data_IF_073811016786
#
_entry.id   IF_073811016786
#
_cell.length_a   1.000
_cell.length_b   1.000
_cell.length_c   1.000
_cell.angle_alpha   90.00
_cell.angle_beta   90.00
_cell.angle_gamma   90.00
#
_symmetry.space_group_name_H-M   'P 1'
#
loop_
_entity.id
_entity.type
_entity.pdbx_description
1 polymer ?
#
# COMPACT_ATOMS: atom_id res chain seq x y z
N UNK A 1 14.81 -21.86 -19.50
CA UNK A 1 14.08 -20.83 -19.14
C UNK A 1 14.09 -20.16 -17.70
N UNK A 2 14.71 -18.80 -17.74
CA UNK A 2 15.03 -18.20 -17.13
C UNK A 2 13.75 -16.96 -16.74
N UNK A 3 12.63 -17.19 -15.76
CA UNK A 3 11.52 -16.59 -15.24
C UNK A 3 12.58 -14.99 -15.23
N UNK A 4 11.88 -14.31 -16.13
CA UNK A 4 12.37 -12.88 -16.31
C UNK A 4 11.09 -12.55 -15.43
N UNK A 5 11.73 -12.19 -13.89
CA UNK A 5 10.93 -11.44 -12.80
C UNK A 5 10.74 -10.28 -13.35
N UNK A 6 9.10 -9.81 -13.94
CA UNK A 6 8.29 -8.70 -14.08
C UNK A 6 9.08 -7.74 -13.18
N UNK A 7 9.64 -6.81 -13.53
CA UNK A 7 10.03 -5.63 -12.46
C UNK A 7 8.61 -5.03 -11.82
N UNK A 8 8.63 -5.29 -10.82
CA UNK A 8 7.82 -4.87 -9.72
C UNK A 8 7.62 -3.60 -9.96
N UNK A 9 6.85 -2.36 -9.88
CA UNK A 9 6.31 -1.46 -10.14
C UNK A 9 6.59 -0.84 -8.25
N UNK A 10 7.39 -0.05 -7.94
CA UNK A 10 7.81 0.30 -6.42
C UNK A 10 6.48 0.92 -6.09
N UNK A 11 5.54 0.58 -5.47
CA UNK A 11 4.23 1.37 -4.55
C UNK A 11 4.72 2.60 -4.08
N UNK A 12 4.13 3.52 -4.54
CA UNK A 12 4.42 4.66 -4.10
C UNK A 12 5.60 5.17 -4.81
N UNK A 13 5.94 5.02 -5.51
CA UNK A 13 7.12 5.70 -6.63
C UNK A 13 6.60 7.39 -7.17
N UNK A 14 5.40 7.25 -7.50
CA UNK A 14 5.30 9.14 -7.63
C UNK A 14 4.89 10.48 -6.90
N UNK A 15 5.17 9.40 -5.60
CA UNK A 15 4.85 10.50 -3.89
C UNK A 15 6.00 10.35 -3.66
N UNK A 16 6.77 9.13 -3.77
CA UNK A 16 8.09 9.22 -2.51
C UNK A 16 9.39 9.72 -3.14
N UNK A 17 9.28 9.20 -4.68
CA UNK A 17 10.45 8.53 -5.22
C UNK A 17 10.88 9.38 -6.49
N UNK A 18 9.72 9.90 -7.40
CA UNK A 18 10.05 10.66 -8.42
C UNK A 18 10.90 11.97 -8.30
N UNK A 19 10.60 13.19 -6.89
CA UNK A 19 11.54 14.35 -6.83
C UNK A 19 12.45 13.83 -6.39
N UNK A 20 13.17 12.64 -5.61
CA UNK A 20 14.44 11.88 -5.29
C UNK A 20 15.04 11.59 -6.33
N UNK A 21 14.59 10.81 -7.56
CA UNK A 21 14.86 10.29 -8.60
C UNK A 21 15.13 11.59 -9.44
N UNK A 22 14.61 12.56 -9.70
CA UNK A 22 14.45 14.05 -10.66
C UNK A 22 16.04 14.62 -9.51
N UNK A 23 16.13 14.74 -8.75
CA UNK A 23 17.26 15.61 -8.08
C UNK A 23 18.35 14.54 -8.07
N UNK A 24 17.99 13.48 -8.36
CA UNK A 24 19.44 12.53 -7.94
C UNK A 24 20.16 12.74 -9.69
N UNK A 25 19.46 12.84 -10.65
CA UNK A 25 19.46 12.71 -11.95
C UNK A 25 20.22 14.30 -12.80
N UNK A 26 19.58 14.91 -12.43
CA UNK A 26 19.83 16.43 -12.06
C UNK A 26 21.45 16.85 -11.86
N UNK A 27 21.55 16.20 -10.68
CA UNK A 27 22.61 16.11 -9.91
C UNK A 27 23.73 15.29 -10.50
N UNK A 28 23.76 13.91 -11.12
CA UNK A 28 24.40 13.43 -11.96
C UNK A 28 24.78 14.08 -13.27
N UNK A 29 23.69 14.75 -14.05
CA UNK A 29 23.93 15.63 -15.08
C UNK A 29 25.23 16.93 -14.87
N UNK A 30 25.26 17.13 -14.20
CA UNK A 30 25.39 18.65 -13.46
C UNK A 30 26.96 18.20 -12.88
N UNK A 31 27.29 16.86 -12.46
CA UNK A 31 28.85 16.23 -12.10
C UNK A 31 28.97 15.95 -13.35
N UNK A 32 28.55 15.20 -14.20
CA UNK A 32 29.05 15.13 -15.83
C UNK A 32 29.69 16.04 -16.74
N UNK A 33 28.60 17.50 -16.40
CA UNK A 33 28.87 18.75 -17.36
C UNK A 33 30.43 18.95 -17.06
N UNK A 34 30.90 19.13 -14.89
CA UNK A 34 31.83 19.35 -14.46
C UNK A 34 33.40 18.32 -15.11
N UNK A 35 33.32 17.46 -16.02
CA UNK A 35 34.07 16.26 -16.38
C UNK A 35 34.09 15.37 -15.43
N UNK A 36 32.99 15.17 -14.51
CA UNK A 36 32.98 13.83 -13.61
C UNK A 36 34.24 13.92 -12.60
N UNK A 37 34.47 15.04 -11.88
CA UNK A 37 35.05 15.16 -10.64
C UNK A 37 35.16 14.65 -9.72
N UNK A 38 36.32 13.90 -9.17
CA UNK A 38 36.01 12.64 -8.25
C UNK A 38 36.16 12.83 -6.80
N UNK A 39 36.37 14.15 -6.56
CA UNK A 39 35.73 15.24 -5.05
C UNK A 39 35.48 16.59 -5.57
N UNK A 40 35.04 17.21 -4.19
CA UNK A 40 34.60 18.69 -4.36
C UNK A 40 33.00 18.53 -4.26
N UNK A 41 31.98 20.12 -4.27
CA UNK A 41 31.30 19.92 -4.36
C UNK A 41 29.90 19.23 -5.09
N UNK A 42 30.11 19.00 -6.77
CA UNK A 42 29.44 18.56 -7.69
C UNK A 42 29.56 17.04 -7.18
N UNK A 43 30.54 16.54 -6.60
CA UNK A 43 30.54 14.95 -6.73
C UNK A 43 30.04 14.84 -5.18
N UNK A 44 30.25 15.51 -4.22
CA UNK A 44 29.74 15.02 -3.01
C UNK A 44 28.02 15.41 -3.01
N UNK A 45 27.02 15.91 -4.11
CA UNK A 45 25.94 16.29 -4.05
C UNK A 45 25.50 15.14 -5.01
N UNK A 46 26.41 14.91 -6.07
CA UNK A 46 25.90 13.67 -6.89
C UNK A 46 25.65 12.50 -5.97
N UNK A 47 26.66 11.40 -5.10
CA UNK A 47 26.63 10.74 -4.00
C UNK A 47 25.64 10.96 -3.08
N UNK A 48 25.16 12.18 -2.37
CA UNK A 48 24.45 12.30 -1.71
C UNK A 48 22.70 12.25 -1.88
N UNK A 49 22.63 12.43 -3.03
CA UNK A 49 20.82 12.75 -3.77
C UNK A 49 21.11 11.36 -4.45
N UNK A 50 22.32 10.52 -4.72
CA UNK A 50 22.21 9.05 -5.31
C UNK A 50 21.72 7.93 -4.06
N UNK A 51 22.68 8.28 -2.67
CA UNK A 51 22.53 7.97 -1.73
C UNK A 51 20.81 8.11 -1.09
N UNK A 52 20.25 9.21 -0.89
CA UNK A 52 18.95 9.61 -0.77
C UNK A 52 17.96 8.57 -1.46
N UNK A 53 18.16 9.25 -2.57
CA UNK A 53 17.45 7.74 -4.01
C UNK A 53 17.20 6.57 -3.50
N UNK A 54 18.47 6.08 -3.29
CA UNK A 54 18.50 4.48 -3.15
C UNK A 54 17.78 4.24 -1.42
N UNK A 55 17.91 4.87 -0.57
CA UNK A 55 17.02 4.65 0.32
C UNK A 55 15.80 5.24 0.72
N UNK A 56 15.57 5.23 0.01
CA UNK A 56 14.32 5.94 -0.14
C UNK A 56 13.34 4.94 -1.03
N UNK A 57 14.08 4.06 -1.80
CA UNK A 57 13.66 2.83 -2.66
C UNK A 57 13.37 1.85 -1.43
N UNK A 58 14.53 1.76 -0.81
CA UNK A 58 14.30 0.33 0.11
C UNK A 58 13.04 1.05 1.01
N UNK A 59 13.58 2.13 1.86
CA UNK A 59 11.91 2.40 2.60
C UNK A 59 10.81 2.49 1.89
N UNK A 60 10.66 2.56 0.90
CA UNK A 60 9.41 1.98 0.23
C UNK A 60 8.80 0.63 -0.01
N UNK A 61 10.02 0.16 -0.31
CA UNK A 61 9.91 -1.39 -0.38
C UNK A 61 9.55 -2.18 0.97
N UNK A 62 10.45 -1.69 2.11
CA UNK A 62 10.02 -2.26 3.54
C UNK A 62 8.54 -1.33 4.24
N UNK A 63 8.00 -0.02 3.42
CA UNK A 63 6.74 -0.02 4.02
C UNK A 63 6.12 0.39 3.14
N UNK A 64 5.85 -0.82 2.21
CA UNK A 64 5.10 -1.12 0.82
C UNK A 64 3.11 -0.87 1.65
N UNK A 65 2.79 -2.23 2.79
CA UNK A 65 1.72 -2.42 2.78
C UNK A 65 1.18 -0.89 3.39
N UNK A 66 1.78 -0.13 4.24
CA UNK A 66 1.43 0.94 4.74
C UNK A 66 1.13 2.17 3.67
N UNK A 67 2.55 1.97 2.86
CA UNK A 67 2.10 3.15 1.56
C UNK A 67 0.80 2.69 0.97
N UNK A 68 0.23 1.26 0.81
CA UNK A 68 -0.89 0.81 0.18
C UNK A 68 -1.94 1.57 0.89
N UNK A 69 -1.72 1.06 2.28
CA UNK A 69 -3.44 1.83 3.03
C UNK A 69 -3.13 3.22 3.14
N UNK A 70 -1.97 3.95 2.99
CA UNK A 70 -2.11 5.23 3.05
C UNK A 70 -2.87 5.86 1.91
N UNK A 71 -2.53 5.10 0.60
CA UNK A 71 -3.08 5.48 -0.73
C UNK A 71 -5.05 5.03 -0.84
N UNK A 72 -5.29 4.43 -0.50
CA UNK A 72 -5.94 4.05 -0.26
C UNK A 72 -7.50 4.59 1.06
N UNK A 73 -6.41 4.85 1.85
CA UNK A 73 -7.33 6.39 2.93
C UNK A 73 -7.34 7.46 1.74
N UNK A 74 -6.10 7.98 1.15
CA UNK A 74 -6.42 9.47 0.41
C UNK A 74 -7.43 9.02 -0.49
N UNK A 75 -7.56 8.35 -1.19
CA UNK A 75 -8.64 7.54 -2.16
C UNK A 75 -10.07 7.78 -1.49
N UNK A 76 -10.53 7.59 -0.34
CA UNK A 76 -11.43 7.43 0.23
C UNK A 76 -11.94 9.17 0.77
N UNK A 77 -10.98 9.60 1.07
CA UNK A 77 -10.66 10.98 1.46
C UNK A 77 -11.11 11.98 0.50
N UNK A 78 -10.37 11.87 -1.00
CA UNK A 78 -10.69 12.20 -1.84
C UNK A 78 -12.51 12.03 -2.40
N UNK A 79 -13.02 11.32 -2.09
CA UNK A 79 -14.25 10.40 -2.80
C UNK A 79 -14.41 9.83 -3.79
N UNK A 80 -13.16 9.35 -4.47
CA UNK A 80 -12.84 8.71 -5.54
C UNK A 80 -12.91 7.34 -5.11
N UNK A 81 -14.45 6.63 -4.95
CA UNK A 81 -14.80 4.94 -4.72
C UNK A 81 -14.65 4.32 -5.83
N UNK A 82 -14.81 4.67 -7.31
CA UNK A 82 -14.36 4.02 -8.43
C UNK A 82 -12.72 3.49 -8.12
N UNK A 83 -11.93 4.13 -7.80
CA UNK A 83 -10.34 4.05 -7.69
C UNK A 83 -9.93 3.37 -6.13
N UNK A 84 -11.14 3.49 -5.49
CA UNK A 84 -11.20 3.11 -4.02
C UNK A 84 -11.62 1.56 -4.18
N UNK A 85 -12.43 0.98 -4.65
CA UNK A 85 -12.79 -0.51 -4.99
C UNK A 85 -12.06 -1.00 -5.74
N UNK A 86 -11.45 -0.27 -6.62
CA UNK A 86 -10.30 -1.40 -7.55
C UNK A 86 -9.51 -1.78 -6.66
N UNK A 87 -8.85 -0.78 -5.99
CA UNK A 87 -7.73 -1.15 -5.04
C UNK A 87 -8.26 -1.94 -3.77
N UNK A 88 -8.68 -1.46 -3.38
CA UNK A 88 -9.64 -2.10 -1.89
C UNK A 88 -9.72 -3.82 -2.43
N UNK A 89 -10.44 -4.24 -3.83
CA UNK A 89 -10.00 -5.53 -3.73
C UNK A 89 -8.97 -6.55 -4.38
N UNK A 90 -7.71 -5.29 -4.70
CA UNK A 90 -7.10 -5.70 -5.22
C UNK A 90 -5.93 -6.11 -3.63
N UNK A 91 -6.50 -5.75 -3.24
CA UNK A 91 -5.89 -6.56 -1.08
C UNK A 91 -6.38 -8.00 -1.39
N UNK A 92 -5.78 -8.49 -1.63
CA UNK A 92 -5.76 -10.19 -1.46
C UNK A 92 -6.53 -10.31 0.09
N UNK A 93 -7.74 -10.13 0.28
CA UNK A 93 -8.40 -10.55 1.58
C UNK A 93 -8.59 -11.88 0.78
N UNK A 94 -8.05 -12.56 1.17
CA UNK A 94 -8.11 -14.21 1.42
C UNK A 94 -9.29 -14.33 2.69
N UNK A 95 -11.01 -14.78 2.08
CA UNK A 95 -11.68 -14.81 2.64
C UNK A 95 -11.46 -15.96 3.97
N UNK A 96 -11.18 -15.09 5.03
CA UNK A 96 -11.10 -15.72 6.43
C UNK A 96 -12.71 -16.08 6.61
N UNK A 97 -13.46 -17.10 5.62
CA UNK A 97 -14.91 -17.18 6.53
C UNK A 97 -14.71 -17.48 8.16
N UNK A 98 -15.01 -17.00 8.95
CA UNK A 98 -15.12 -17.22 10.14
C UNK A 98 -15.24 -19.12 10.66
N UNK A 99 -14.60 -19.61 10.98
CA UNK A 99 -14.71 -20.49 11.31
C UNK A 99 -16.05 -21.06 11.95
N UNK A 100 -16.47 -20.27 12.38
CA UNK A 100 -17.68 -20.42 13.87
C UNK A 100 -18.25 -18.54 13.76
N UNK A 101 -19.43 -18.72 14.05
CA UNK A 101 -20.68 -17.97 14.72
C UNK A 101 -20.79 -17.75 16.22
N UNK A 102 -20.34 -17.22 16.67
CA UNK A 102 -20.79 -17.53 18.35
C UNK A 102 -20.38 -19.31 18.78
N UNK A 103 -19.26 -19.36 18.33
CA UNK A 103 -18.74 -20.89 18.87
C UNK A 103 -19.34 -22.27 17.69
N UNK A 104 -20.28 -21.89 16.95
CA UNK A 104 -21.23 -23.18 16.27
C UNK A 104 -20.59 -22.44 15.20
N UNK A 105 -20.43 -23.89 13.90
CA UNK A 105 -20.06 -23.88 12.46
C UNK A 105 -21.18 -24.76 12.23
N UNK A 106 -22.51 -25.07 12.42
CA UNK A 106 -23.65 -25.70 11.77
C UNK A 106 -24.00 -24.68 10.74
N UNK A 107 -24.64 -24.56 9.89
CA UNK A 107 -25.29 -23.38 9.17
C UNK A 107 -27.01 -23.70 9.79
N UNK A 108 -27.70 -24.90 10.27
CA UNK A 108 -28.78 -24.87 11.07
C UNK A 108 -28.84 -24.05 12.57
N UNK A 109 -27.84 -24.36 12.97
CA UNK A 109 -27.78 -23.60 14.76
C UNK A 109 -27.24 -22.46 14.30
N UNK A 110 -26.43 -21.87 13.21
CA UNK A 110 -26.38 -20.36 12.85
C UNK A 110 -27.74 -19.65 12.97
N UNK A 111 -28.53 -20.15 11.82
CA UNK A 111 -29.76 -19.71 11.67
C UNK A 111 -31.09 -19.86 12.56
N UNK A 112 -31.08 -20.31 13.46
CA UNK A 112 -31.48 -20.49 14.66
C UNK A 112 -31.38 -19.56 15.60
N UNK A 113 -29.93 -19.54 15.81
CA UNK A 113 -28.94 -18.63 16.95
C UNK A 113 -29.67 -16.87 16.10
N UNK A 114 -29.73 -16.92 15.26
CA UNK A 114 -30.52 -15.16 14.30
C UNK A 114 -31.78 -15.03 14.49
N UNK A 115 -32.73 -16.77 14.53
CA UNK A 115 -34.10 -16.44 14.65
C UNK A 115 -34.32 -16.47 16.19
N UNK A 116 -33.64 -16.59 16.74
CA UNK A 116 -33.78 -16.36 18.54
C UNK A 116 -33.61 -15.07 19.07
N UNK A 117 -32.62 -14.29 18.56
CA UNK A 117 -31.96 -13.20 18.24
C UNK A 117 -33.22 -12.28 18.25
N UNK A 118 -34.03 -12.31 16.56
CA UNK A 118 -34.70 -11.34 16.24
C UNK A 118 -36.42 -11.55 16.94
N UNK A 119 -36.70 -13.03 16.81
CA UNK A 119 -37.88 -13.28 17.59
C UNK A 119 -38.13 -12.63 19.14
N UNK A 120 -36.56 -12.44 19.82
CA UNK A 120 -36.95 -11.84 21.10
C UNK A 120 -37.27 -11.08 21.37
N UNK A 121 -37.06 -10.19 19.87
CA UNK A 121 -37.33 -8.61 20.47
C UNK A 121 -38.29 -8.48 19.66
N UNK A 122 -38.82 -8.87 18.75
CA UNK A 122 -40.54 -8.84 18.22
C UNK A 122 -41.55 -8.93 19.62
N UNK A 123 -40.95 -9.22 20.92
CA UNK A 123 -41.56 -9.40 21.79
C UNK A 123 -41.68 -8.47 22.64
N UNK A 124 -40.75 -7.71 22.59
CA UNK A 124 -40.25 -6.68 23.34
C UNK A 124 -40.50 -5.23 23.31
N UNK A 125 -41.67 -5.05 22.25
CA UNK A 125 -41.78 -4.29 21.37
C UNK A 125 -43.52 -3.55 22.02
N UNK A 126 -43.96 -4.59 22.85
CA UNK A 126 -45.44 -4.44 23.07
C UNK A 126 -45.64 -4.13 24.82
N UNK A 127 -45.31 -3.83 25.58
CA UNK A 127 -44.95 -3.02 26.93
C UNK A 127 -44.74 -1.29 26.46
#
# INVERSE_FOLDING_TARGET
>A
PSLIRKKRQVTGWNVHIKELHNKARLDYQLWKLHGSPKQGTTYNNMISSRNKFKNKIVWCQKNENQIKMDIIAKRRQEKDFCKFWKSTKSLDLKPTHPLSVSGTQDPKQIANMFASQFNEKAVTLND
#
